data_IF_732292573236
#
_entry.id   IF_732292573236
#
_cell.length_a   1.000
_cell.length_b   1.000
_cell.length_c   1.000
_cell.angle_alpha   90.00
_cell.angle_beta   90.00
_cell.angle_gamma   90.00
#
_symmetry.space_group_name_H-M   'P 1'
#
loop_
_entity.id
_entity.type
_entity.pdbx_description
1 polymer ?
#
# COMPACT_ATOMS: atom_id res chain seq x y z
N UNK A 1 18.32 5.68 -13.25
CA UNK A 1 17.68 4.61 -13.02
C UNK A 1 17.38 4.17 -11.81
N UNK A 2 16.24 4.40 -11.18
CA UNK A 2 16.36 4.37 -9.68
C UNK A 2 14.69 2.98 -9.27
N UNK A 3 15.24 2.32 -9.02
CA UNK A 3 14.29 1.13 -8.64
C UNK A 3 14.73 1.01 -6.86
N UNK A 4 13.50 1.45 -6.07
CA UNK A 4 12.78 0.64 -5.10
C UNK A 4 11.65 0.58 -4.75
N UNK A 5 11.59 -0.76 -5.35
CA UNK A 5 10.90 -1.51 -4.80
C UNK A 5 11.83 -2.13 -3.48
N UNK A 6 11.27 -2.60 -2.43
CA UNK A 6 11.38 -3.37 -1.49
C UNK A 6 12.04 -4.87 -1.51
N UNK A 7 13.43 -5.17 -1.74
CA UNK A 7 14.09 -6.58 -2.03
C UNK A 7 12.93 -7.56 -1.25
N UNK A 8 12.96 -8.81 -1.74
CA UNK A 8 11.68 -9.75 -1.03
C UNK A 8 13.01 -10.05 0.23
N UNK A 9 14.35 -9.64 0.24
CA UNK A 9 15.16 -10.20 1.41
C UNK A 9 14.56 -9.11 2.71
N UNK A 10 14.25 -7.89 2.71
CA UNK A 10 14.00 -6.61 3.08
C UNK A 10 12.39 -6.87 3.74
N UNK A 11 11.70 -7.57 2.63
CA UNK A 11 10.56 -7.96 3.40
C UNK A 11 10.28 -9.21 3.89
N UNK A 12 11.29 -10.10 3.56
CA UNK A 12 11.75 -11.43 4.52
C UNK A 12 11.94 -10.85 6.20
N UNK A 13 12.85 -9.74 6.33
CA UNK A 13 13.82 -9.38 7.45
C UNK A 13 12.65 -8.64 8.04
N UNK A 14 11.98 -7.59 7.70
CA UNK A 14 10.92 -6.94 8.57
C UNK A 14 9.68 -7.82 8.79
N UNK A 15 9.63 -8.95 8.42
CA UNK A 15 8.67 -9.77 9.11
C UNK A 15 8.98 -10.43 10.27
N UNK A 16 10.24 -10.42 10.30
CA UNK A 16 10.95 -11.75 10.92
C UNK A 16 11.39 -10.89 12.43
N UNK A 17 11.47 -9.81 12.27
CA UNK A 17 11.94 -8.15 13.04
C UNK A 17 10.87 -8.42 14.21
N UNK A 18 9.12 -8.08 13.64
CA UNK A 18 8.62 -8.24 13.62
C UNK A 18 8.01 -9.64 14.90
N UNK A 19 8.28 -10.60 14.70
CA UNK A 19 7.80 -11.85 15.50
C UNK A 19 8.66 -12.06 16.49
N UNK A 20 10.05 -11.89 16.52
CA UNK A 20 11.01 -11.55 17.52
C UNK A 20 10.30 -11.34 18.91
N UNK A 21 9.53 -10.28 18.85
CA UNK A 21 8.58 -9.73 20.19
C UNK A 21 7.77 -10.74 20.55
N UNK A 22 8.31 -12.09 21.37
CA UNK A 22 7.25 -12.97 22.18
C UNK A 22 5.87 -13.55 21.53
N UNK A 23 6.09 -14.47 20.58
CA UNK A 23 5.03 -15.11 19.74
C UNK A 23 5.90 -16.77 19.31
N UNK A 24 5.04 -17.59 20.00
CA UNK A 24 5.27 -19.37 19.75
C UNK A 24 5.04 -19.38 18.09
N UNK A 25 4.43 -18.47 17.28
CA UNK A 25 4.60 -18.56 16.10
C UNK A 25 5.37 -18.79 15.25
N UNK A 26 5.49 -20.19 14.80
CA UNK A 26 6.30 -20.44 13.92
C UNK A 26 6.48 -19.81 12.05
N UNK A 27 6.93 -19.24 11.86
CA UNK A 27 6.64 -18.24 10.95
C UNK A 27 7.35 -18.75 9.83
N UNK A 28 6.45 -19.84 8.46
CA UNK A 28 6.73 -21.12 7.24
C UNK A 28 6.68 -19.71 5.90
N UNK A 29 6.94 -18.78 5.62
CA UNK A 29 6.67 -17.84 4.66
C UNK A 29 8.83 -17.88 4.03
N UNK A 30 8.67 -18.78 3.04
CA UNK A 30 9.51 -18.26 2.44
C UNK A 30 9.99 -17.21 1.37
N UNK A 31 10.88 -17.37 0.44
CA UNK A 31 11.25 -16.91 -0.31
C UNK A 31 10.36 -16.59 -1.73
N UNK A 32 10.16 -18.36 -1.82
CA UNK A 32 9.55 -18.42 -2.58
C UNK A 32 7.81 -18.44 -2.58
N UNK A 33 7.24 -17.68 -1.51
CA UNK A 33 5.79 -17.65 -1.20
C UNK A 33 5.99 -15.93 -2.10
N UNK A 34 6.65 -15.12 -1.70
CA UNK A 34 6.62 -13.97 -1.88
C UNK A 34 6.72 -13.53 -3.27
N UNK A 35 7.88 -14.68 -4.02
CA UNK A 35 8.16 -14.65 -5.51
C UNK A 35 6.78 -15.41 -6.13
N UNK A 36 5.81 -16.17 -5.12
CA UNK A 36 5.25 -16.54 -5.94
C UNK A 36 3.36 -15.40 -6.11
N UNK A 37 3.77 -14.84 -4.74
CA UNK A 37 2.63 -13.64 -4.89
C UNK A 37 2.85 -12.65 -5.66
N UNK A 38 4.04 -11.90 -5.81
CA UNK A 38 3.98 -11.24 -7.14
C UNK A 38 4.09 -11.79 -8.48
N UNK A 39 4.57 -12.92 -8.63
CA UNK A 39 3.89 -13.34 -10.21
C UNK A 39 2.47 -13.60 -10.58
N UNK A 40 2.01 -13.91 -9.01
CA UNK A 40 0.52 -14.30 -9.41
C UNK A 40 -0.66 -13.26 -9.51
N UNK A 41 -0.10 -11.90 -8.67
CA UNK A 41 -0.79 -10.57 -8.82
C UNK A 41 -0.09 -9.96 -9.33
N UNK A 42 0.69 -9.94 -10.33
CA UNK A 42 1.27 -9.00 -11.42
C UNK A 42 2.14 -7.88 -10.80
N UNK A 43 2.57 -7.95 -9.44
CA UNK A 43 3.44 -7.13 -8.84
C UNK A 43 4.87 -6.97 -9.04
N UNK A 44 4.82 -6.55 -10.31
CA UNK A 44 6.03 -6.44 -11.41
C UNK A 44 6.65 -4.69 -10.36
N UNK A 45 7.39 -4.71 -10.53
CA UNK A 45 8.47 -3.54 -9.70
C UNK A 45 7.59 -2.08 -10.13
N UNK A 46 6.82 -1.95 -11.10
CA UNK A 46 6.08 -0.63 -12.32
C UNK A 46 4.85 -0.03 -11.02
N UNK A 47 5.01 -1.05 -9.97
CA UNK A 47 3.72 -0.07 -9.53
C UNK A 47 3.86 1.52 -9.05
N UNK A 48 4.92 2.19 -9.19
CA UNK A 48 5.07 3.63 -8.79
C UNK A 48 5.11 4.45 -9.58
N UNK A 49 3.88 4.98 -10.15
CA UNK A 49 3.61 5.34 -11.51
C UNK A 49 4.58 6.90 -11.38
N UNK A 50 4.87 7.44 -9.89
CA UNK A 50 5.27 8.67 -9.83
C UNK A 50 6.49 8.59 -8.86
N UNK A 51 7.77 9.38 -8.99
CA UNK A 51 8.90 9.46 -7.82
C UNK A 51 8.34 10.03 -6.80
N UNK A 52 7.32 10.40 -6.43
CA UNK A 52 6.81 10.84 -5.31
C UNK A 52 5.67 9.67 -5.02
N UNK A 53 5.34 9.08 -4.16
CA UNK A 53 4.24 7.86 -3.56
C UNK A 53 3.32 8.36 -3.48
N UNK A 54 2.97 9.80 -2.74
CA UNK A 54 1.36 10.48 -2.89
C UNK A 54 1.02 10.81 -3.83
N UNK A 55 1.93 11.17 -4.80
CA UNK A 55 1.29 11.61 -6.46
C UNK A 55 0.78 9.96 -7.08
N UNK A 56 1.30 9.08 -7.25
CA UNK A 56 1.10 7.55 -7.89
C UNK A 56 -0.57 7.37 -6.83
N UNK A 57 -0.36 7.95 -5.65
CA UNK A 57 -1.59 7.66 -5.02
C UNK A 57 -2.54 8.22 -5.42
N UNK A 58 -2.32 9.43 -5.50
CA UNK A 58 -3.39 10.70 -6.16
C UNK A 58 -3.93 10.19 -7.67
N UNK A 59 -2.79 9.68 -8.47
CA UNK A 59 -3.26 9.37 -9.79
C UNK A 59 -4.38 7.82 -10.01
N UNK A 60 -3.83 7.11 -9.28
CA UNK A 60 -4.57 5.76 -8.70
C UNK A 60 -5.70 5.77 -8.30
N UNK A 61 -6.01 7.08 -7.29
CA UNK A 61 -7.55 7.16 -6.86
C UNK A 61 -8.41 8.03 -7.44
N UNK A 62 -7.92 8.82 -8.42
CA UNK A 62 -8.59 9.87 -9.68
C UNK A 62 -8.83 8.26 -10.73
N UNK A 63 -8.03 7.74 -10.75
CA UNK A 63 -8.69 6.55 -11.88
C UNK A 63 -9.47 5.28 -11.23
N UNK A 64 -9.57 5.28 -10.24
CA UNK A 64 -10.28 4.24 -9.15
C UNK A 64 -12.01 5.42 -9.04
N UNK A 65 -12.00 6.20 -9.16
CA UNK A 65 -12.81 6.84 -9.19
C UNK A 65 -13.44 6.84 -10.39
N UNK A 66 -13.29 6.74 -11.65
CA UNK A 66 -13.65 7.01 -13.00
C UNK A 66 -14.01 5.66 -13.63
N UNK A 67 -13.98 4.63 -12.89
CA UNK A 67 -13.81 3.66 -13.12
C UNK A 67 -15.01 2.53 -12.31
N UNK A 68 -15.93 2.05 -13.21
CA UNK A 68 -17.03 1.13 -12.23
C UNK A 68 -17.35 0.35 -11.34
N UNK A 69 -15.58 0.10 -10.63
CA UNK A 69 -15.46 -0.52 -9.75
C UNK A 69 -14.60 0.58 -8.52
N UNK A 70 -15.51 1.43 -8.23
CA UNK A 70 -14.82 2.40 -7.08
C UNK A 70 -15.19 1.78 -5.82
N UNK A 71 -13.18 1.68 -5.33
CA UNK A 71 -13.27 0.94 -4.32
C UNK A 71 -12.73 2.29 -2.82
N UNK A 72 -12.94 3.43 -3.38
CA UNK A 72 -11.99 4.87 -2.39
C UNK A 72 -13.87 5.19 -2.12
N UNK A 73 -13.41 5.26 -1.02
CA UNK A 73 -14.50 5.67 0.42
C UNK A 73 -14.17 6.94 0.42
N UNK A 74 -12.73 7.74 1.26
CA UNK A 74 -12.08 8.65 1.47
C UNK A 74 -10.79 8.78 1.29
N UNK A 75 -10.40 10.16 0.40
CA UNK A 75 -8.73 10.52 0.27
C UNK A 75 -8.40 11.82 0.70
N UNK A 76 -7.25 11.77 1.40
CA UNK A 76 -7.17 13.09 1.90
C UNK A 76 -5.58 12.85 1.60
N UNK A 77 -5.22 14.25 0.73
CA UNK A 77 -3.82 14.47 0.75
C UNK A 77 -2.95 15.59 1.62
N UNK A 78 -1.92 15.40 1.89
CA UNK A 78 -0.89 15.80 2.77
C UNK A 78 -0.76 17.33 2.18
N UNK A 79 -1.12 18.49 2.77
CA UNK A 79 -1.15 19.86 2.62
C UNK A 79 -2.41 20.09 2.08
N UNK A 80 -3.59 19.44 2.20
CA UNK A 80 -4.99 19.48 1.71
C UNK A 80 -5.51 20.44 3.40
N UNK A 81 -6.00 21.20 3.79
CA UNK A 81 -6.70 22.08 4.31
C UNK A 81 -7.90 21.92 4.01
N UNK A 82 -9.26 22.28 5.05
CA UNK A 82 -10.36 22.09 5.06
C UNK A 82 -11.08 20.79 4.83
N UNK A 83 -10.78 20.14 5.99
CA UNK A 83 -11.43 18.60 5.83
C UNK A 83 -12.85 18.43 6.97
N UNK A 84 -14.07 18.14 6.96
CA UNK A 84 -15.21 17.75 8.31
C UNK A 84 -14.82 16.99 9.17
N UNK A 85 -13.13 16.05 9.36
CA UNK A 85 -13.40 15.14 10.05
C UNK A 85 -11.97 16.09 10.97
N UNK A 86 -11.66 17.09 10.82
CA UNK A 86 -10.75 17.42 12.35
C UNK A 86 -9.50 17.13 11.55
N UNK A 87 -8.90 16.79 10.42
CA UNK A 87 -7.80 16.17 10.19
C UNK A 87 -6.91 16.98 10.12
N UNK A 88 -5.49 17.19 10.37
CA UNK A 88 -4.17 17.99 10.18
C UNK A 88 -3.92 18.08 8.73
N UNK A 89 -3.09 19.20 8.53
CA UNK A 89 -2.74 19.34 7.07
C UNK A 89 -1.27 18.35 6.77
N UNK A 90 -0.55 17.77 7.76
CA UNK A 90 0.30 16.67 7.42
C UNK A 90 -0.27 15.59 7.35
N UNK A 91 -1.92 15.38 8.06
CA UNK A 91 -2.29 13.66 7.98
C UNK A 91 -2.67 13.25 6.37
N UNK A 92 -2.16 11.97 5.93
CA UNK A 92 -2.33 11.45 4.50
C UNK A 92 -3.14 10.37 4.99
N UNK A 93 -4.61 10.70 4.27
CA UNK A 93 -5.47 9.13 4.82
C UNK A 93 -6.28 8.84 3.40
N UNK A 94 -6.14 7.58 3.29
CA UNK A 94 -6.51 6.89 2.35
C UNK A 94 -7.71 5.48 2.88
N UNK A 95 -8.98 5.63 2.79
CA UNK A 95 -9.72 4.44 3.07
C UNK A 95 -10.34 3.97 1.78
N UNK A 96 -10.26 2.82 1.97
CA UNK A 96 -10.14 1.86 1.19
C UNK A 96 -11.55 0.59 1.54
N UNK A 97 -12.57 0.39 1.06
CA UNK A 97 -14.03 -0.63 0.89
C UNK A 97 -13.99 -1.32 0.02
N UNK A 98 -13.62 -2.89 0.28
CA UNK A 98 -14.49 -3.55 -0.77
C UNK A 98 -16.04 -3.73 -1.11
N UNK A 99 -16.90 -4.33 -1.81
CA UNK A 99 -17.97 -4.19 -1.61
C UNK A 99 -19.09 -4.72 -0.57
N UNK A 100 -18.11 -5.99 0.10
CA UNK A 100 -18.62 -6.78 1.14
C UNK A 100 -18.45 -6.10 2.20
N UNK A 101 -17.68 -4.74 2.43
CA UNK A 101 -17.24 -4.08 3.45
C UNK A 101 -17.87 -3.08 3.65
N UNK A 102 -18.74 -2.39 2.29
CA UNK A 102 -19.21 -1.18 2.63
C UNK A 102 -20.83 -1.32 3.50
#
# INVERSE_FOLDING_TARGET
TIKRSVSEKKILQDIREEITVDSGRKMLIEKKDIHNIKRDFNINGYIKRHKVDAVSVKLWTQEMKNNGENCIVFFKEQGQSGNDYGLKDEDFVLIIMTDFQK
#
